data_IF_552434326148
#
_entry.id   IF_552434326148
#
_cell.length_a   1.000
_cell.length_b   1.000
_cell.length_c   1.000
_cell.angle_alpha   90.00
_cell.angle_beta   90.00
_cell.angle_gamma   90.00
#
_symmetry.space_group_name_H-M   'P 1'
#
loop_
_entity.id
_entity.type
_entity.pdbx_description
1 polymer ?
#
# COMPACT_ATOMS: atom_id res chain seq x y z
N UNK A 1 -93.39 39.40 -22.40
CA UNK A 1 -94.32 38.72 -22.55
C UNK A 1 -94.64 37.51 -21.66
N UNK A 2 -96.03 37.64 -21.17
CA UNK A 2 -96.86 36.73 -20.13
C UNK A 2 -97.06 35.45 -20.84
N UNK A 3 -96.96 34.25 -20.37
CA UNK A 3 -97.86 33.11 -20.03
C UNK A 3 -97.11 31.80 -19.61
N UNK A 4 -98.59 31.36 -18.64
CA UNK A 4 -98.41 30.17 -18.01
C UNK A 4 -98.32 29.00 -18.43
N UNK A 5 -97.82 27.89 -17.03
CA UNK A 5 -98.29 26.42 -16.98
C UNK A 5 -99.39 26.13 -17.87
N UNK A 6 -99.82 24.96 -18.07
CA UNK A 6 -99.27 22.99 -16.80
C UNK A 6 -99.19 21.89 -17.22
N UNK A 7 -99.04 21.35 -16.08
CA UNK A 7 -98.99 19.86 -15.90
C UNK A 7 -99.08 18.50 -17.15
N UNK A 8 -98.29 17.45 -16.38
CA UNK A 8 -99.11 16.10 -16.83
C UNK A 8 -98.61 15.23 -15.86
N UNK A 9 -99.08 14.45 -14.62
CA UNK A 9 -98.56 13.39 -14.50
C UNK A 9 -99.36 12.14 -14.89
N UNK A 10 -98.78 11.24 -15.62
CA UNK A 10 -99.18 9.61 -15.88
C UNK A 10 -98.50 9.00 -16.67
N UNK A 11 -98.35 8.23 -17.02
CA UNK A 11 -98.84 6.47 -15.77
C UNK A 11 -97.83 5.48 -15.87
N UNK A 12 -97.69 4.64 -15.37
CA UNK A 12 -96.87 3.42 -15.23
C UNK A 12 -96.96 2.58 -16.47
N UNK A 13 -96.50 0.94 -16.59
CA UNK A 13 -95.29 0.64 -16.14
C UNK A 13 -94.65 -0.18 -17.32
N UNK A 14 -93.07 -0.76 -17.30
CA UNK A 14 -93.15 -2.16 -17.89
C UNK A 14 -91.44 -2.49 -17.44
N UNK A 15 -91.94 -3.84 -16.63
CA UNK A 15 -90.84 -5.08 -16.00
C UNK A 15 -89.90 -5.51 -17.02
N UNK A 16 -88.72 -5.43 -16.35
CA UNK A 16 -88.30 -6.67 -16.78
C UNK A 16 -87.56 -7.09 -18.03
N UNK A 17 -85.91 -6.88 -18.46
CA UNK A 17 -85.39 -8.18 -18.91
C UNK A 17 -84.14 -8.06 -18.00
N UNK A 18 -83.86 -8.90 -17.39
CA UNK A 18 -82.23 -9.25 -16.76
C UNK A 18 -81.90 -9.94 -17.81
N UNK A 19 -80.98 -9.73 -18.23
CA UNK A 19 -79.68 -10.92 -18.98
C UNK A 19 -78.97 -11.11 -17.81
N UNK A 20 -78.60 -12.64 -18.00
CA UNK A 20 -77.46 -13.61 -17.01
C UNK A 20 -76.11 -12.87 -17.39
N UNK A 21 -75.53 -12.46 -16.22
CA UNK A 21 -74.26 -11.46 -16.34
C UNK A 21 -73.04 -12.59 -16.00
N UNK A 22 -72.45 -13.49 -16.92
CA UNK A 22 -71.47 -14.14 -16.78
C UNK A 22 -70.52 -13.51 -15.67
N UNK A 23 -70.57 -14.42 -14.66
CA UNK A 23 -69.44 -14.18 -13.39
C UNK A 23 -68.28 -14.65 -14.33
N UNK A 24 -67.12 -13.90 -13.98
CA UNK A 24 -66.17 -14.25 -14.52
C UNK A 24 -65.29 -14.92 -13.24
N UNK A 25 -64.92 -15.88 -13.70
CA UNK A 25 -63.90 -16.55 -12.00
C UNK A 25 -62.39 -15.36 -11.89
N UNK A 26 -63.10 -15.36 -9.89
CA UNK A 26 -62.44 -14.18 -9.29
C UNK A 26 -60.90 -14.94 -9.13
N UNK A 27 -59.81 -14.21 -9.16
CA UNK A 27 -58.33 -14.55 -8.92
C UNK A 27 -58.33 -15.26 -7.86
N UNK A 28 -57.42 -16.75 -7.33
CA UNK A 28 -57.83 -17.60 -6.52
C UNK A 28 -56.45 -16.44 -5.14
N UNK A 29 -56.82 -16.34 -4.22
CA UNK A 29 -56.64 -15.39 -3.10
C UNK A 29 -54.94 -15.76 -2.72
N UNK A 30 -54.87 -17.17 -3.20
CA UNK A 30 -53.20 -17.66 -2.39
C UNK A 30 -52.22 -17.15 -3.36
N UNK A 31 -52.34 -16.77 -4.88
CA UNK A 31 -51.58 -16.12 -5.66
C UNK A 31 -51.41 -14.37 -4.83
N UNK A 32 -51.92 -14.05 -4.41
CA UNK A 32 -51.82 -12.31 -4.16
C UNK A 32 -50.74 -12.01 -3.08
N UNK A 33 -51.49 -13.28 -1.86
CA UNK A 33 -50.53 -13.28 -0.24
C UNK A 33 -49.08 -13.74 -0.75
N UNK A 34 -48.84 -14.41 -1.29
CA UNK A 34 -46.99 -14.76 -1.94
C UNK A 34 -46.39 -13.76 -2.36
N UNK A 35 -47.16 -12.55 -3.01
CA UNK A 35 -46.49 -11.30 -4.04
C UNK A 35 -46.46 -10.78 -3.14
N UNK A 36 -47.18 -10.33 -1.91
CA UNK A 36 -46.95 -9.20 -1.21
C UNK A 36 -45.99 -9.36 -0.16
N UNK A 37 -45.73 -10.66 0.32
CA UNK A 37 -44.67 -11.30 1.12
C UNK A 37 -43.33 -10.46 0.70
N UNK A 38 -43.37 -10.62 -0.55
CA UNK A 38 -41.80 -10.70 -0.91
C UNK A 38 -41.65 -9.34 -1.68
N UNK A 39 -42.82 -8.47 -1.83
CA UNK A 39 -42.75 -7.36 -1.67
C UNK A 39 -42.37 -6.28 -0.64
N UNK A 40 -42.90 -6.49 0.25
CA UNK A 40 -42.34 -6.63 1.79
C UNK A 40 -41.00 -6.60 2.46
N UNK A 41 -40.51 -8.00 1.61
CA UNK A 41 -39.48 -8.31 2.08
C UNK A 41 -37.96 -7.69 1.37
N UNK A 42 -38.59 -6.70 0.06
CA UNK A 42 -37.25 -5.94 -0.87
C UNK A 42 -37.52 -4.69 -0.33
N UNK A 43 -38.79 -4.36 0.17
CA UNK A 43 -38.91 -3.17 0.72
C UNK A 43 -38.16 -2.74 2.06
N UNK A 44 -37.53 -3.57 3.28
CA UNK A 44 -36.62 -3.90 4.05
C UNK A 44 -35.56 -4.03 3.74
N UNK A 45 -35.20 -4.95 2.96
CA UNK A 45 -33.61 -5.34 2.62
C UNK A 45 -32.80 -4.89 1.88
N UNK A 46 -33.76 -3.71 1.13
CA UNK A 46 -32.86 -2.81 0.10
C UNK A 46 -32.02 -2.04 1.07
N UNK A 47 -32.87 -1.15 2.20
CA UNK A 47 -32.61 -0.18 3.26
C UNK A 47 -31.59 -1.06 4.12
N UNK A 48 -32.13 -1.92 4.66
CA UNK A 48 -30.94 -2.63 5.66
C UNK A 48 -29.25 -2.98 4.88
N UNK A 49 -29.80 -3.75 3.52
CA UNK A 49 -28.38 -3.89 2.64
C UNK A 49 -27.42 -2.07 2.81
N UNK A 50 -28.23 -1.13 2.38
CA UNK A 50 -27.73 0.31 2.44
C UNK A 50 -27.22 0.41 3.40
N UNK A 51 -27.55 0.39 4.65
CA UNK A 51 -27.53 0.92 6.26
C UNK A 51 -25.90 0.20 6.72
N UNK A 52 -26.27 -1.17 6.18
CA UNK A 52 -24.75 -2.11 6.46
C UNK A 52 -24.01 -1.66 5.45
N UNK A 53 -24.04 -1.55 4.36
CA UNK A 53 -22.72 -1.04 3.61
C UNK A 53 -22.57 0.72 4.14
N UNK A 54 -23.14 1.21 4.90
CA UNK A 54 -22.89 2.69 4.76
C UNK A 54 -22.18 2.65 6.06
N UNK A 55 -22.69 1.72 7.19
CA UNK A 55 -22.11 0.90 7.98
C UNK A 55 -20.46 0.54 8.08
N UNK A 56 -20.40 -0.14 7.12
CA UNK A 56 -19.11 -0.54 6.84
C UNK A 56 -18.20 0.36 6.35
N UNK A 57 -18.58 0.87 4.86
CA UNK A 57 -17.76 2.17 5.32
C UNK A 57 -17.47 3.04 6.12
N UNK A 58 -18.33 3.49 6.94
CA UNK A 58 -18.24 4.27 8.40
C UNK A 58 -17.26 3.64 9.57
N UNK A 59 -16.93 2.59 9.45
CA UNK A 59 -15.74 1.78 10.28
C UNK A 59 -14.91 2.18 8.98
N UNK A 60 -14.86 1.81 7.87
CA UNK A 60 -13.32 2.13 7.34
C UNK A 60 -12.80 3.40 7.97
N UNK A 61 -13.05 4.27 8.16
CA UNK A 61 -11.80 5.18 8.65
C UNK A 61 -10.90 5.21 9.94
N UNK A 62 -11.58 4.11 10.60
CA UNK A 62 -11.16 3.72 11.67
C UNK A 62 -10.01 2.94 11.49
N UNK A 63 -10.05 2.03 10.96
CA UNK A 63 -8.84 1.41 10.15
C UNK A 63 -7.63 2.13 9.92
N UNK A 64 -7.66 3.14 8.65
CA UNK A 64 -6.86 4.36 8.70
C UNK A 64 -6.16 5.21 9.50
N UNK A 65 -7.25 4.87 10.44
CA UNK A 65 -6.96 6.42 11.85
C UNK A 65 -5.53 5.40 12.47
N UNK A 66 -5.27 3.89 12.06
CA UNK A 66 -4.12 3.31 12.76
C UNK A 66 -2.81 4.11 11.99
N UNK A 67 -2.97 4.21 10.99
CA UNK A 67 -1.81 5.20 9.78
C UNK A 67 -1.61 6.69 10.03
N UNK A 68 -2.73 7.06 10.20
CA UNK A 68 -2.66 8.60 10.24
C UNK A 68 -2.82 9.16 11.80
N UNK A 69 -2.97 8.18 13.00
CA UNK A 69 -3.00 8.25 14.12
C UNK A 69 -1.40 7.95 14.46
N UNK A 70 -0.83 7.19 13.96
CA UNK A 70 0.53 7.10 13.96
C UNK A 70 1.42 8.24 13.36
N UNK A 71 0.86 8.80 12.32
CA UNK A 71 1.55 9.58 12.05
C UNK A 71 1.41 11.10 12.29
N UNK A 72 0.48 11.45 13.12
CA UNK A 72 0.24 12.52 14.03
C UNK A 72 0.47 12.46 15.08
N UNK A 73 0.63 10.83 16.21
CA UNK A 73 1.21 11.31 17.33
C UNK A 73 2.49 11.04 17.18
N UNK A 74 2.97 10.50 15.98
CA UNK A 74 4.96 10.80 15.57
C UNK A 74 5.12 12.86 15.75
N UNK A 75 3.59 13.28 15.05
CA UNK A 75 3.87 14.66 14.81
C UNK A 75 4.09 15.10 16.29
N UNK A 76 3.11 14.91 16.79
CA UNK A 76 2.49 15.04 18.31
C UNK A 76 4.05 14.75 19.53
N UNK A 77 4.38 13.94 19.31
CA UNK A 77 5.80 13.55 20.15
C UNK A 77 6.74 14.23 19.62
N UNK A 78 6.87 14.29 18.43
CA UNK A 78 8.20 15.56 17.31
C UNK A 78 8.06 17.10 17.77
N UNK A 79 6.59 17.35 17.76
CA UNK A 79 6.42 18.99 18.02
C UNK A 79 6.54 18.87 19.86
N UNK A 80 6.54 17.89 20.50
CA UNK A 80 6.87 18.38 22.62
C UNK A 80 8.17 18.37 22.47
N UNK A 81 9.12 17.45 21.56
CA UNK A 81 10.73 18.05 21.42
C UNK A 81 11.45 18.87 21.20
N UNK A 82 10.79 20.29 21.14
CA UNK A 82 11.07 21.55 20.20
C UNK A 82 12.42 21.96 21.75
N UNK A 83 13.53 21.23 21.63
CA UNK A 83 15.37 21.68 21.91
C UNK A 83 15.46 20.50 21.90
N UNK A 84 16.64 20.75 21.02
CA UNK A 84 17.64 19.36 20.86
C UNK A 84 17.66 18.15 21.12
N UNK A 85 16.40 17.68 21.08
CA UNK A 85 16.18 16.23 21.89
C UNK A 85 17.16 15.11 21.40
N UNK A 86 17.45 14.52 22.38
CA UNK A 86 18.32 13.38 22.05
C UNK A 86 17.22 12.03 22.23
N UNK A 87 17.23 11.16 21.45
CA UNK A 87 16.06 9.78 20.84
C UNK A 87 17.01 8.96 21.10
N UNK A 88 16.56 7.44 21.97
CA UNK A 88 17.41 6.71 21.71
C UNK A 88 16.79 5.22 21.28
N UNK A 89 17.18 4.54 20.45
CA UNK A 89 16.06 4.15 19.83
C UNK A 89 15.22 4.12 18.88
N UNK A 90 15.78 5.37 17.67
CA UNK A 90 14.67 6.46 16.89
C UNK A 90 14.48 5.17 15.53
N UNK A 91 13.55 5.77 15.35
CA UNK A 91 12.72 4.72 14.14
C UNK A 91 12.08 5.59 13.03
N UNK A 92 12.29 5.54 12.22
CA UNK A 92 11.45 6.41 10.90
C UNK A 92 11.24 5.36 9.99
N UNK A 93 9.90 5.08 9.11
CA UNK A 93 9.15 4.69 8.12
C UNK A 93 8.84 5.63 7.33
N UNK A 94 9.19 5.05 5.92
CA UNK A 94 8.63 6.21 4.87
C UNK A 94 8.19 5.17 3.62
N UNK A 95 8.01 5.57 2.86
CA UNK A 95 7.74 5.26 1.18
C UNK A 95 8.44 5.92 0.13
N UNK A 96 9.07 5.19 -0.71
CA UNK A 96 9.50 5.41 -1.57
C UNK A 96 8.60 5.92 -2.76
N UNK A 97 8.99 6.42 -4.14
CA UNK A 97 8.00 7.25 -4.91
C UNK A 97 7.04 5.60 -5.77
N UNK A 98 7.65 4.48 -5.67
CA UNK A 98 7.14 3.46 -6.00
C UNK A 98 5.92 2.69 -5.02
N UNK A 99 5.72 3.32 -3.77
CA UNK A 99 5.26 3.36 -2.51
C UNK A 99 5.70 1.92 -2.03
N UNK A 100 6.67 1.50 -1.76
CA UNK A 100 7.47 0.70 -1.55
C UNK A 100 7.58 0.64 0.25
N UNK A 101 7.58 0.15 1.30
CA UNK A 101 8.11 0.76 2.47
C UNK A 101 9.23 0.64 2.84
N UNK A 102 9.99 1.33 3.06
CA UNK A 102 11.69 1.42 3.91
C UNK A 102 11.68 1.69 5.20
N UNK A 103 12.59 1.34 6.36
CA UNK A 103 12.57 1.82 7.29
C UNK A 103 13.87 1.93 7.93
N UNK A 104 14.42 3.37 8.44
CA UNK A 104 15.62 3.63 9.13
C UNK A 104 15.14 3.28 10.66
N UNK A 105 16.60 2.41 11.38
CA UNK A 105 16.70 2.22 12.79
C UNK A 105 17.79 3.14 13.12
N UNK A 106 18.11 3.70 14.31
CA UNK A 106 19.32 4.07 15.06
C UNK A 106 19.29 3.54 16.51
N UNK A 107 20.63 3.16 17.17
CA UNK A 107 20.45 2.99 18.45
C UNK A 107 20.65 4.71 19.21
N UNK A 108 20.70 6.31 18.91
CA UNK A 108 20.59 7.17 18.89
C UNK A 108 20.52 8.14 17.86
N UNK A 109 19.28 9.31 18.00
CA UNK A 109 18.89 10.26 17.02
C UNK A 109 19.16 11.48 17.60
N UNK A 110 19.81 12.19 16.98
CA UNK A 110 20.12 14.04 17.79
C UNK A 110 19.12 14.58 16.76
N UNK A 111 18.11 15.41 16.93
CA UNK A 111 17.86 16.22 15.50
C UNK A 111 18.74 17.29 16.30
N UNK A 112 19.41 18.30 14.93
CA UNK A 112 20.01 19.64 15.25
C UNK A 112 19.64 20.56 14.87
N UNK A 113 17.86 19.98 14.00
CA UNK A 113 17.19 21.68 13.36
C UNK A 113 16.33 20.67 12.88
N UNK A 114 15.25 21.24 12.10
CA UNK A 114 13.64 20.77 11.40
C UNK A 114 13.97 19.88 10.55
N UNK A 115 15.25 19.83 9.80
CA UNK A 115 15.53 19.24 8.61
C UNK A 115 17.10 17.67 8.79
N UNK A 116 17.61 17.95 9.76
CA UNK A 116 18.67 17.61 9.79
C UNK A 116 18.80 16.59 11.29
N UNK A 117 19.25 15.27 11.65
CA UNK A 117 18.53 14.54 12.57
C UNK A 117 20.16 13.30 12.06
N UNK A 118 21.15 13.35 13.33
CA UNK A 118 22.62 12.86 12.96
C UNK A 118 22.25 11.98 13.84
N UNK A 119 22.51 10.46 13.21
CA UNK A 119 22.31 8.65 13.88
C UNK A 119 23.30 8.05 14.42
N UNK A 120 23.55 7.69 15.40
CA UNK A 120 24.47 7.34 16.31
C UNK A 120 23.74 5.12 15.94
N UNK A 121 25.07 4.72 14.96
CA UNK A 121 24.39 3.60 14.63
C UNK A 121 23.00 3.18 13.67
N UNK A 122 23.16 3.80 12.66
CA UNK A 122 21.91 3.63 12.14
C UNK A 122 21.78 2.21 10.79
N UNK A 123 20.66 2.21 10.77
CA UNK A 123 20.25 0.63 9.59
C UNK A 123 19.47 1.48 9.14
N UNK A 124 18.87 1.17 7.82
CA UNK A 124 18.11 1.50 6.71
C UNK A 124 18.36 -0.43 5.89
N UNK A 125 16.84 -0.35 6.04
CA UNK A 125 16.24 -1.77 5.08
C UNK A 125 14.67 -1.02 4.57
N UNK A 126 14.99 -1.60 3.14
CA UNK A 126 13.98 -1.69 2.45
C UNK A 126 13.91 -2.82 1.11
N UNK A 127 12.74 -3.01 0.73
CA UNK A 127 12.45 -4.03 -0.32
C UNK A 127 12.72 -3.56 -1.49
N UNK A 128 13.25 -4.22 -2.77
CA UNK A 128 13.83 -4.19 -4.06
C UNK A 128 12.67 -4.29 -4.61
N UNK A 129 12.79 -4.09 -5.95
CA UNK A 129 11.69 -4.38 -7.39
C UNK A 129 11.76 -5.97 -7.48
N UNK A 130 12.60 -6.56 -7.53
CA UNK A 130 12.87 -8.26 -7.80
C UNK A 130 12.01 -8.98 -6.18
N UNK A 131 11.82 -8.15 -5.32
CA UNK A 131 11.32 -8.52 -4.03
C UNK A 131 12.51 -9.11 -3.54
N UNK A 132 13.73 -8.87 -3.14
CA UNK A 132 14.85 -9.09 -2.34
C UNK A 132 14.57 -7.98 -1.31
N UNK A 133 15.21 -7.75 -0.55
CA UNK A 133 15.28 -7.40 0.55
C UNK A 133 17.04 -6.64 0.76
N UNK A 134 17.42 -5.65 1.04
CA UNK A 134 18.04 -4.86 0.93
C UNK A 134 18.77 -4.25 2.71
N UNK A 135 19.79 -4.30 2.93
CA UNK A 135 19.79 -3.40 4.48
C UNK A 135 21.16 -3.01 4.62
N UNK A 136 21.48 -1.88 5.19
CA UNK A 136 22.53 -0.86 5.50
C UNK A 136 22.88 -0.43 6.49
N UNK A 137 23.98 -0.69 6.86
CA UNK A 137 24.23 -0.25 7.96
C UNK A 137 25.50 0.47 8.37
N UNK A 138 25.94 1.20 9.45
CA UNK A 138 27.14 2.12 9.51
C UNK A 138 27.62 2.25 11.28
N UNK A 139 28.26 3.07 11.37
CA UNK A 139 28.54 3.43 12.64
C UNK A 139 28.06 4.89 12.58
N UNK A 140 27.83 5.76 11.86
CA UNK A 140 27.22 7.36 12.40
C UNK A 140 26.36 7.48 10.16
N UNK A 141 25.49 8.30 10.82
CA UNK A 141 24.87 8.78 9.40
C UNK A 141 24.08 9.97 9.96
N UNK A 142 24.22 10.85 8.83
CA UNK A 142 23.14 12.16 8.84
C UNK A 142 21.80 11.82 7.77
N UNK A 143 20.78 11.98 8.42
CA UNK A 143 19.24 12.06 7.75
C UNK A 143 18.55 13.44 7.83
N UNK A 144 18.52 13.75 6.18
CA UNK A 144 17.99 15.29 6.00
C UNK A 144 16.22 14.52 5.23
N UNK A 145 15.51 14.89 6.21
CA UNK A 145 14.07 14.43 6.01
C UNK A 145 13.47 14.87 4.95
N UNK A 146 13.45 15.89 5.11
CA UNK A 146 12.87 16.62 3.47
C UNK A 146 12.76 15.80 2.40
N UNK A 147 14.65 15.93 2.26
CA UNK A 147 15.14 15.21 0.95
C UNK A 147 15.13 14.09 0.76
N UNK A 148 14.58 13.51 1.78
CA UNK A 148 14.93 11.33 2.09
C UNK A 148 16.06 11.10 1.86
N UNK A 149 17.29 12.15 2.11
CA UNK A 149 18.53 11.99 1.95
C UNK A 149 19.51 10.76 3.30
N UNK A 150 19.89 9.88 2.94
CA UNK A 150 20.58 9.23 4.34
C UNK A 150 22.16 9.19 3.90
N UNK A 151 23.01 10.05 4.95
CA UNK A 151 24.32 10.08 4.24
C UNK A 151 24.86 9.31 5.76
N UNK A 152 26.25 7.85 4.93
CA UNK A 152 26.26 7.16 6.45
C UNK A 152 27.84 7.34 6.43
N UNK A 153 28.55 6.90 7.10
CA UNK A 153 29.92 7.22 7.26
C UNK A 153 30.19 6.24 8.48
N UNK A 154 31.59 5.66 8.31
CA UNK A 154 32.14 4.39 9.05
C UNK A 154 31.78 2.98 9.23
N UNK A 155 32.48 2.33 8.06
CA UNK A 155 32.25 1.28 8.38
C UNK A 155 31.03 0.65 7.16
N UNK A 156 30.74 1.36 6.62
CA UNK A 156 29.10 1.30 5.86
C UNK A 156 29.32 -0.52 5.83
N UNK A 157 27.85 -1.55 5.52
CA UNK A 157 27.82 -2.67 5.29
C UNK A 157 26.62 -2.30 4.43
N UNK A 158 26.46 -3.31 3.29
CA UNK A 158 25.75 -3.60 2.91
C UNK A 158 24.65 -5.31 2.74
N UNK A 159 23.92 -5.62 2.95
CA UNK A 159 23.36 -7.10 2.94
C UNK A 159 22.32 -7.12 1.96
N UNK A 160 22.10 -8.16 1.21
CA UNK A 160 21.12 -8.44 0.21
C UNK A 160 20.95 -9.73 0.29
N UNK A 161 19.36 -10.37 0.56
CA UNK A 161 19.52 -11.91 0.91
C UNK A 161 19.89 -12.64 0.08
N UNK A 162 20.77 -12.80 -1.30
CA UNK A 162 20.97 -13.50 -2.31
C UNK A 162 22.20 -13.86 -1.83
N UNK A 163 22.60 -13.02 -0.76
CA UNK A 163 24.22 -13.44 0.25
C UNK A 163 25.13 -12.36 -0.40
N UNK A 164 24.57 -11.07 -1.24
CA UNK A 164 25.81 -10.17 -1.66
C UNK A 164 25.94 -9.61 -0.57
N UNK A 165 27.32 -9.38 -0.31
CA UNK A 165 27.50 -8.25 0.79
C UNK A 165 28.63 -7.26 0.41
N UNK A 166 28.29 -5.94 0.78
CA UNK A 166 29.00 -4.90 0.28
C UNK A 166 29.78 -3.57 1.44
N UNK A 167 30.89 -3.73 1.35
CA UNK A 167 31.70 -2.57 2.39
C UNK A 167 32.20 -1.68 1.73
N UNK A 168 32.07 -0.14 2.56
CA UNK A 168 32.49 1.25 2.20
C UNK A 168 32.97 1.69 2.73
N UNK A 169 33.70 2.91 3.13
CA UNK A 169 33.80 4.17 4.26
C UNK A 169 32.40 4.69 4.25
N UNK A 170 32.31 5.16 3.33
CA UNK A 170 30.84 5.77 3.50
C UNK A 170 29.88 5.86 2.22
N UNK A 171 28.92 5.94 2.20
CA UNK A 171 27.66 5.67 1.02
C UNK A 171 26.53 6.91 1.57
N UNK A 172 26.00 7.32 -0.03
CA UNK A 172 24.83 8.24 0.12
C UNK A 172 23.41 7.63 -0.39
N UNK A 173 22.69 7.85 0.40
CA UNK A 173 21.53 6.96 -0.12
C UNK A 173 19.80 7.98 -0.10
N UNK A 174 19.64 8.02 -1.53
CA UNK A 174 18.13 8.56 -1.47
C UNK A 174 17.41 7.94 -1.38
N UNK A 175 16.44 7.74 -0.53
CA UNK A 175 15.15 6.93 -0.39
C UNK A 175 13.87 6.88 -1.14
N UNK A 176 13.67 8.16 -1.64
CA UNK A 176 13.13 8.18 -2.76
C UNK A 176 12.71 7.78 -4.06
N UNK A 177 14.49 7.91 -4.47
CA UNK A 177 14.49 6.71 -6.18
C UNK A 177 15.10 5.94 -5.45
N UNK A 178 15.43 5.57 -4.58
CA UNK A 178 16.16 4.12 -4.05
C UNK A 178 17.44 3.98 -5.17
N UNK A 179 18.39 5.08 -4.87
CA UNK A 179 19.88 5.08 -5.49
C UNK A 179 20.73 5.47 -4.21
N UNK A 180 22.07 4.59 -4.20
CA UNK A 180 22.50 4.64 -3.61
C UNK A 180 23.68 4.74 -4.04
N UNK A 181 25.29 6.15 -3.77
CA UNK A 181 26.23 5.98 -4.09
C UNK A 181 27.17 6.20 -3.12
N UNK A 182 28.59 5.47 -3.37
CA UNK A 182 29.93 6.18 -2.73
C UNK A 182 31.01 6.57 -3.60
N UNK A 183 31.78 7.55 -3.36
CA UNK A 183 33.06 7.65 -4.13
C UNK A 183 34.41 7.04 -3.51
N UNK A 184 34.15 6.37 -2.18
CA UNK A 184 35.09 5.47 -1.49
C UNK A 184 35.70 3.98 -2.28
N UNK A 185 36.71 3.51 -1.87
CA UNK A 185 37.06 2.33 -1.96
C UNK A 185 35.81 1.58 -1.77
N UNK A 186 34.85 0.31 -2.46
CA UNK A 186 34.25 -0.62 -2.30
C UNK A 186 34.63 -2.03 -2.68
N UNK A 187 34.12 -3.01 -2.00
CA UNK A 187 34.71 -4.01 -1.57
C UNK A 187 33.38 -4.63 -1.77
N UNK A 188 32.85 -5.76 -2.70
CA UNK A 188 31.46 -6.62 -3.09
C UNK A 188 31.64 -8.26 -3.12
N UNK A 189 31.01 -8.85 -2.12
CA UNK A 189 31.25 -10.28 -2.55
C UNK A 189 29.68 -10.96 -2.28
N UNK A 190 29.85 -12.25 -3.41
CA UNK A 190 28.42 -12.43 -3.42
C UNK A 190 28.51 -14.12 -3.77
N UNK A 191 27.77 -14.58 -4.04
CA UNK A 191 27.50 -15.86 -4.77
C UNK A 191 28.32 -16.23 -6.33
N UNK A 192 28.37 -14.99 -7.20
CA UNK A 192 29.30 -14.60 -8.47
C UNK A 192 30.36 -14.40 -8.11
N UNK A 193 31.17 -14.27 -6.76
CA UNK A 193 32.57 -13.64 -6.58
C UNK A 193 32.78 -12.77 -5.96
N UNK A 194 34.12 -12.11 -5.97
CA UNK A 194 33.89 -10.92 -5.30
C UNK A 194 34.89 -9.72 -6.41
N UNK A 195 34.47 -8.73 -6.47
CA UNK A 195 34.77 -7.53 -7.03
C UNK A 195 35.01 -6.18 -6.07
N UNK A 196 36.58 -5.63 -6.17
CA UNK A 196 36.86 -4.41 -5.82
C UNK A 196 36.88 -3.20 -6.77
N UNK A 197 36.66 -1.87 -6.40
CA UNK A 197 36.63 -1.26 -7.31
C UNK A 197 37.06 0.29 -6.13
N UNK A 198 38.13 0.73 -7.17
CA UNK A 198 38.92 1.90 -6.26
C UNK A 198 38.14 3.26 -6.04
N UNK A 199 37.63 3.82 -6.62
CA UNK A 199 36.23 4.97 -7.01
C UNK A 199 34.79 5.21 -6.80
N UNK A 200 35.15 4.17 -6.14
CA UNK A 200 33.33 4.02 -5.34
C UNK A 200 32.00 3.49 -6.63
N UNK A 201 30.97 3.71 -6.53
CA UNK A 201 29.90 3.02 -7.44
C UNK A 201 28.71 4.07 -7.11
N UNK A 202 27.78 3.46 -7.91
CA UNK A 202 26.74 3.94 -8.22
C UNK A 202 25.29 2.96 -8.27
N UNK A 203 24.65 2.68 -7.04
CA UNK A 203 23.48 1.71 -7.42
C UNK A 203 22.48 2.64 -8.41
N UNK A 204 21.85 2.27 -9.35
CA UNK A 204 20.57 3.02 -10.09
C UNK A 204 19.72 2.38 -10.17
N UNK A 205 18.65 2.67 -10.78
CA UNK A 205 16.99 1.92 -11.05
C UNK A 205 16.88 1.17 -10.06
N UNK A 206 16.88 1.45 -9.07
CA UNK A 206 16.25 1.11 -7.57
C UNK A 206 16.93 -0.30 -7.41
N UNK A 207 18.11 -0.24 -7.12
CA UNK A 207 19.06 -1.60 -6.91
C UNK A 207 19.45 -2.69 -8.32
N UNK A 208 18.70 -2.49 -9.65
CA UNK A 208 18.78 -3.16 -10.28
C UNK A 208 20.22 -2.85 -11.26
N UNK A 209 20.75 -1.83 -11.34
CA UNK A 209 22.09 -1.63 -11.48
C UNK A 209 23.38 -0.96 -10.85
N UNK A 210 23.81 -2.30 -11.02
CA UNK A 210 24.84 -1.49 -10.11
C UNK A 210 26.56 -0.59 -11.02
N UNK A 211 26.83 0.44 -11.04
CA UNK A 211 28.23 0.80 -11.50
C UNK A 211 29.33 0.77 -10.39
N UNK A 212 30.56 0.35 -10.78
CA UNK A 212 31.61 0.84 -10.21
C UNK A 212 32.72 1.53 -11.27
N UNK A 213 33.19 2.23 -10.19
CA UNK A 213 33.99 3.36 -10.93
C UNK A 213 35.65 3.45 -10.77
N UNK A 214 36.33 3.65 -11.70
CA UNK A 214 37.88 3.45 -11.67
C UNK A 214 38.74 2.38 -11.75
N UNK A 215 39.84 2.03 -11.96
CA UNK A 215 40.00 0.48 -11.27
C UNK A 215 39.29 -0.54 -10.49
N UNK A 216 38.71 -1.12 -11.11
CA UNK A 216 37.89 -2.51 -10.58
C UNK A 216 38.79 -3.81 -11.21
N UNK A 217 38.59 -4.59 -10.23
CA UNK A 217 39.19 -6.30 -10.24
C UNK A 217 37.76 -6.75 -9.96
N UNK A 218 37.56 -8.17 -10.83
CA UNK A 218 36.38 -8.92 -10.55
C UNK A 218 36.98 -10.65 -10.30
N UNK A 219 36.40 -11.22 -9.20
CA UNK A 219 37.21 -12.51 -9.34
C UNK A 219 35.81 -12.88 -9.55
N UNK A 220 34.99 -13.91 -10.53
CA UNK A 220 34.02 -14.83 -10.91
C UNK A 220 34.34 -16.00 -10.37
N UNK A 221 33.03 -16.52 -9.83
CA UNK A 221 33.15 -17.87 -9.57
C UNK A 221 32.93 -19.23 -10.39
N UNK A 222 33.38 -19.86 -10.88
CA UNK A 222 32.95 -20.88 -12.00
C UNK A 222 31.92 -21.06 -11.47
N UNK A 223 30.77 -21.47 -12.17
CA UNK A 223 29.65 -22.15 -12.30
C UNK A 223 30.01 -23.71 -12.82
N UNK A 224 30.16 -24.62 -11.53
CA UNK A 224 30.13 -25.52 -12.01
C UNK A 224 28.87 -25.93 -12.86
N UNK A 225 28.21 -26.57 -13.90
CA UNK A 225 27.46 -26.62 -14.90
C UNK A 225 27.85 -28.60 -14.35
N UNK A 226 26.66 -28.86 -13.67
CA UNK A 226 26.27 -30.39 -13.64
C UNK A 226 25.69 -30.80 -15.26
N UNK A 227 26.66 -31.36 -16.40
CA UNK A 227 26.07 -31.74 -17.40
C UNK A 227 25.90 -33.20 -17.04
N UNK A 228 25.04 -33.72 -16.81
CA UNK A 228 24.92 -35.30 -16.35
C UNK A 228 24.83 -35.93 -18.42
N UNK A 229 25.63 -35.80 -18.91
CA UNK A 229 25.89 -36.16 -19.86
C UNK A 229 25.20 -38.02 -19.50
N UNK A 230 23.89 -38.24 -19.33
CA UNK A 230 23.96 -39.91 -19.14
C UNK A 230 23.84 -39.97 -20.65
N UNK A 231 24.84 -40.94 -20.47
CA UNK A 231 25.26 -42.04 -21.86
C UNK A 231 24.38 -42.90 -21.87
N UNK A 232 22.99 -42.30 -22.94
CA UNK A 232 22.16 -43.33 -22.87
C UNK A 232 23.07 -44.62 -24.42
N UNK A 233 23.46 -45.87 -23.20
CA UNK A 233 23.67 -47.49 -24.08
C UNK A 233 22.53 -47.92 -24.32
N UNK A 234 22.44 -48.17 -25.37
CA UNK A 234 21.77 -48.69 -26.01
C UNK A 234 21.64 -48.72 -27.61
N UNK A 235 21.36 -50.05 -28.48
CA UNK A 235 21.84 -51.34 -28.31
C UNK A 235 22.64 -52.50 -28.61
#
# INVERSE_FOLDING_TARGET
>A
MNTSQPLTMQDKPRLTQTAPIKRAKVPSPRRIAQRHRMVMAVKYLLPATAALLLTMLAIWPEIDHEVDAARVTYRRLAATASNGTRLTGATYRGVDEQNRPYTVTAHAAEQVDQERINLAQPKADATLQNGNWLMVQSKKGVYLQHLGMLDMTGDVTLYRDDGTVMTSQTASLNMHHGAVSSSDKVSLEGPFGTLDASHGFTLLDRGNIMQFHGPSRMVLNAARSSGTTQAKTAP
#
